data_IF_433054370233
#
_entry.id   IF_433054370233
#
_cell.length_a   1.000
_cell.length_b   1.000
_cell.length_c   1.000
_cell.angle_alpha   90.00
_cell.angle_beta   90.00
_cell.angle_gamma   90.00
#
_symmetry.space_group_name_H-M   'P 1'
#
loop_
_entity.id
_entity.type
_entity.pdbx_description
1 polymer ?
#
# COMPACT_ATOMS: atom_id res chain seq x y z
N UNK A 1 10.31 -8.63 -5.65
CA UNK A 1 8.94 -8.24 -6.47
C UNK A 1 9.75 -7.89 -7.45
N UNK A 2 9.60 -8.13 -8.70
CA UNK A 2 10.34 -7.72 -10.05
C UNK A 2 9.86 -6.64 -10.62
N UNK A 3 10.90 -5.87 -11.15
CA UNK A 3 10.24 -4.59 -12.16
C UNK A 3 9.13 -5.22 -13.13
N UNK A 4 8.57 -5.53 -13.62
CA UNK A 4 7.31 -6.44 -14.29
C UNK A 4 6.07 -6.61 -13.40
N UNK A 5 6.22 -6.71 -12.02
CA UNK A 5 5.42 -7.07 -11.15
C UNK A 5 3.95 -5.83 -11.01
N UNK A 6 5.46 -4.38 -10.52
CA UNK A 6 4.90 -3.08 -10.19
C UNK A 6 4.16 -2.21 -11.51
N UNK A 7 4.47 -2.40 -12.95
CA UNK A 7 3.65 -1.96 -13.26
C UNK A 7 1.84 -2.03 -13.50
N UNK A 8 1.62 -3.50 -13.31
CA UNK A 8 0.10 -4.40 -12.64
C UNK A 8 -0.16 -2.94 -12.44
N UNK A 9 0.67 -2.94 -10.68
CA UNK A 9 -0.05 -1.92 -9.32
C UNK A 9 -0.81 -0.30 -9.87
N UNK A 10 0.25 0.64 -10.50
CA UNK A 10 0.82 1.47 -10.94
C UNK A 10 -0.43 2.32 -11.80
N UNK A 11 -1.03 1.55 -13.17
CA UNK A 11 -1.31 1.60 -14.26
C UNK A 11 -3.08 2.22 -13.75
N UNK A 12 -3.58 2.84 -13.05
CA UNK A 12 -4.90 3.01 -12.37
C UNK A 12 -5.44 4.90 -12.83
N UNK A 13 -6.14 5.46 -13.65
CA UNK A 13 -6.79 7.12 -12.78
C UNK A 13 -7.24 6.72 -12.02
N UNK A 14 -6.80 8.40 -10.76
CA UNK A 14 -7.60 8.48 -9.66
C UNK A 14 -8.97 9.10 -9.82
N UNK A 15 -9.76 7.90 -10.20
CA UNK A 15 -11.30 8.97 -10.38
C UNK A 15 -11.50 9.10 -9.21
N UNK A 16 -12.35 10.05 -8.90
CA UNK A 16 -13.10 10.76 -7.27
C UNK A 16 -13.88 9.46 -6.80
N UNK A 17 -13.40 8.73 -5.88
CA UNK A 17 -13.65 7.69 -4.54
C UNK A 17 -14.91 8.60 -3.99
N UNK A 18 -15.79 7.72 -4.92
CA UNK A 18 -17.16 8.18 -4.36
C UNK A 18 -18.05 6.37 -3.55
N UNK A 19 -18.29 6.79 -2.33
CA UNK A 19 -19.53 5.72 -1.75
C UNK A 19 -19.82 4.25 -1.93
N UNK A 20 -17.65 3.63 -1.53
CA UNK A 20 -17.75 2.38 -1.48
C UNK A 20 -18.65 1.42 -0.44
N UNK A 21 -19.87 1.72 -0.17
CA UNK A 21 -20.30 1.07 1.22
C UNK A 21 -21.87 1.38 0.50
N UNK A 22 -22.43 1.13 -0.44
CA UNK A 22 -23.59 0.85 -0.92
C UNK A 22 -23.68 -0.40 -1.68
N UNK A 23 -23.38 -1.65 -0.45
CA UNK A 23 -23.31 -2.99 -1.11
C UNK A 23 -25.00 -3.42 -0.88
N UNK A 24 -25.35 -4.27 -1.70
CA UNK A 24 -26.53 -4.84 -1.02
C UNK A 24 -27.08 -4.87 0.11
N UNK A 25 -28.49 -5.51 0.56
CA UNK A 25 -28.87 -4.79 2.19
C UNK A 25 -28.37 -6.43 2.99
N UNK A 26 -28.70 -5.96 4.12
CA UNK A 26 -27.90 -7.16 5.39
C UNK A 26 -28.30 -8.22 5.80
N UNK A 27 -29.10 -8.68 4.12
CA UNK A 27 -29.67 -10.03 5.03
C UNK A 27 -29.56 -11.44 3.87
N UNK A 28 -28.16 -11.12 4.24
CA UNK A 28 -27.24 -12.90 3.49
C UNK A 28 -26.71 -13.69 4.65
N UNK A 29 -26.82 -13.60 6.27
CA UNK A 29 -25.98 -15.02 6.97
C UNK A 29 -26.29 -15.65 6.56
N UNK A 30 -26.10 -16.73 6.12
CA UNK A 30 -26.17 -17.86 6.02
C UNK A 30 -24.63 -18.39 6.84
N UNK A 31 -24.99 -19.13 7.90
CA UNK A 31 -24.05 -19.78 8.66
C UNK A 31 -23.31 -21.21 7.59
N UNK A 32 -21.98 -21.47 7.78
CA UNK A 32 -21.59 -22.51 7.75
C UNK A 32 -20.07 -22.40 8.27
N UNK A 33 -19.85 -23.05 9.46
CA UNK A 33 -19.00 -23.10 10.24
C UNK A 33 -17.33 -24.23 9.62
N UNK A 34 -16.25 -23.16 9.75
CA UNK A 34 -15.07 -23.63 10.50
C UNK A 34 -14.00 -22.85 10.87
N UNK A 35 -14.12 -23.54 12.31
CA UNK A 35 -12.71 -22.71 13.22
C UNK A 35 -11.51 -22.40 12.24
N UNK A 36 -11.19 -21.61 11.28
CA UNK A 36 -9.85 -20.88 11.10
C UNK A 36 -9.32 -20.55 11.94
N UNK A 37 -8.04 -21.27 13.08
CA UNK A 37 -6.81 -20.61 13.86
C UNK A 37 -6.71 -19.42 12.91
N UNK A 38 -6.42 -18.21 13.70
CA UNK A 38 -6.65 -16.62 13.65
C UNK A 38 -5.05 -16.51 13.13
N UNK A 39 -4.78 -17.07 12.27
CA UNK A 39 -3.97 -16.72 11.10
C UNK A 39 -4.20 -15.68 10.16
N UNK A 40 -3.71 -14.95 10.42
CA UNK A 40 -4.68 -13.04 9.56
C UNK A 40 -4.50 -13.70 7.91
N UNK A 41 -6.12 -13.42 7.20
CA UNK A 41 -5.90 -13.50 6.07
C UNK A 41 -4.83 -12.90 5.63
N UNK A 42 -3.63 -13.69 4.40
CA UNK A 42 -2.89 -12.85 3.60
C UNK A 42 -3.45 -11.43 2.83
N UNK A 43 -2.80 -10.15 2.54
CA UNK A 43 -3.26 -9.56 2.54
C UNK A 43 -2.22 -9.28 0.86
N UNK A 44 -3.19 -8.81 -0.41
CA UNK A 44 -2.52 -8.48 -1.02
C UNK A 44 -3.00 -7.57 -1.60
N UNK A 45 -1.62 -6.70 -1.85
CA UNK A 45 -1.99 -5.14 -2.52
C UNK A 45 -2.44 -5.59 -3.58
N UNK A 46 -3.45 -4.14 -4.14
CA UNK A 46 -4.26 -4.38 -5.77
C UNK A 46 -4.23 -2.55 -5.84
N UNK A 47 -4.53 -2.23 -6.97
CA UNK A 47 -4.19 -1.17 -8.06
C UNK A 47 -5.81 0.02 -6.79
N UNK A 48 -5.44 1.14 -6.95
CA UNK A 48 -6.79 1.97 -5.94
C UNK A 48 -7.72 1.68 -6.93
N UNK A 49 -8.41 1.77 -7.88
CA UNK A 49 -9.72 1.62 -8.57
C UNK A 49 -10.45 -0.09 -8.49
N UNK A 50 -11.04 0.67 -6.99
CA UNK A 50 -12.02 -0.76 -7.09
C UNK A 50 -12.91 -1.48 -7.79
N UNK A 51 -13.34 -0.75 -8.89
CA UNK A 51 -13.77 -1.54 -10.32
C UNK A 51 -13.36 -2.13 -10.94
N UNK A 52 -12.12 -1.87 -11.07
CA UNK A 52 -10.87 -2.31 -12.23
C UNK A 52 -10.40 -3.57 -11.36
N UNK A 53 -10.33 -3.55 -10.04
CA UNK A 53 -9.86 -4.58 -9.13
C UNK A 53 -11.05 -5.74 -9.44
N UNK A 54 -12.27 -5.43 -9.24
CA UNK A 54 -13.72 -6.29 -9.29
C UNK A 54 -13.58 -7.04 -10.74
N UNK A 55 -13.50 -6.02 -12.06
CA UNK A 55 -13.32 -6.99 -12.93
C UNK A 55 -12.15 -7.54 -13.41
N UNK A 56 -11.16 -7.40 -13.10
CA UNK A 56 -9.94 -8.68 -13.13
C UNK A 56 -10.13 -9.51 -12.29
N UNK A 57 -10.62 -9.30 -10.87
CA UNK A 57 -10.88 -10.64 -10.49
C UNK A 57 -12.05 -11.42 -10.66
N UNK A 58 -13.20 -10.90 -11.65
CA UNK A 58 -14.23 -11.45 -12.24
C UNK A 58 -13.06 -12.32 -13.52
N UNK A 59 -12.69 -11.57 -14.29
CA UNK A 59 -11.23 -12.39 -15.68
C UNK A 59 -10.29 -13.36 -15.27
N UNK A 60 -10.43 -13.57 -13.59
CA UNK A 60 -9.43 -14.28 -13.06
C UNK A 60 -7.96 -13.65 -13.56
N UNK A 61 -7.40 -12.74 -13.72
CA UNK A 61 -6.26 -11.90 -13.62
C UNK A 61 -5.82 -11.69 -12.75
N UNK A 62 -5.95 -12.10 -11.50
CA UNK A 62 -5.34 -11.89 -10.00
C UNK A 62 -4.87 -13.24 -9.59
N UNK A 63 -3.30 -13.60 -9.92
CA UNK A 63 -2.77 -14.33 -8.87
C UNK A 63 -2.74 -14.69 -7.46
N UNK A 64 -2.65 -15.99 -7.41
CA UNK A 64 -2.40 -16.17 -5.53
C UNK A 64 -0.48 -16.31 -5.56
N UNK A 65 -0.34 -15.03 -4.57
CA UNK A 65 1.08 -15.10 -4.56
C UNK A 65 1.37 -16.25 -3.44
N UNK A 66 0.73 -16.85 -2.90
CA UNK A 66 1.41 -18.21 -2.37
C UNK A 66 1.96 -19.26 -3.28
N UNK A 67 1.09 -19.45 -4.47
CA UNK A 67 0.92 -20.69 -5.19
C UNK A 67 0.84 -20.64 -6.84
N UNK A 68 0.56 -18.77 -7.26
CA UNK A 68 0.56 -18.53 -8.36
C UNK A 68 -1.07 -19.12 -8.79
N UNK A 69 -1.63 -19.87 -8.67
CA UNK A 69 -2.78 -19.83 -8.95
C UNK A 69 -4.51 -18.89 -8.99
N UNK A 70 -5.28 -18.71 -9.69
CA UNK A 70 -6.35 -18.00 -9.60
C UNK A 70 -7.17 -17.18 -8.57
N UNK A 71 -6.94 -16.26 -8.22
CA UNK A 71 -7.81 -15.72 -7.23
C UNK A 71 -9.38 -15.34 -8.16
N UNK A 72 -10.43 -15.97 -6.77
CA UNK A 72 -11.42 -15.99 -7.21
C UNK A 72 -12.66 -15.22 -6.54
N UNK A 73 -13.63 -14.37 -6.56
CA UNK A 73 -14.07 -13.45 -5.01
C UNK A 73 -15.20 -14.67 -4.25
N UNK A 74 -14.22 -13.95 -3.08
CA UNK A 74 -15.17 -14.80 -1.62
C UNK A 74 -15.62 -14.11 -1.24
N UNK A 75 -15.60 -12.89 -0.81
CA UNK A 75 -16.47 -12.05 -0.18
C UNK A 75 -15.80 -10.89 0.43
N UNK A 76 -16.33 -9.98 1.47
CA UNK A 76 -16.16 -8.87 1.71
C UNK A 76 -15.06 -8.65 2.85
N UNK A 77 -14.01 -8.02 3.18
CA UNK A 77 -13.68 -7.93 4.62
C UNK A 77 -14.36 -6.77 5.37
N UNK A 78 -14.13 -6.55 6.31
CA UNK A 78 -15.57 -5.64 7.39
C UNK A 78 -14.72 -3.37 6.81
N UNK A 79 -15.24 -3.17 6.80
CA UNK A 79 -15.80 -1.13 6.24
C UNK A 79 -14.73 -0.78 7.59
N UNK A 80 -13.84 -0.23 6.59
CA UNK A 80 -13.31 0.74 7.42
C UNK A 80 -13.34 1.97 6.80
N UNK A 81 -13.12 3.06 7.70
CA UNK A 81 -12.91 4.36 7.51
C UNK A 81 -11.75 4.70 8.21
N UNK A 82 -11.17 5.32 6.54
CA UNK A 82 -9.59 5.35 6.69
C UNK A 82 -9.77 7.46 6.56
N UNK A 83 -8.73 7.55 7.03
CA UNK A 83 -8.34 9.33 6.99
C UNK A 83 -7.69 9.68 5.96
N UNK A 84 -7.59 10.62 5.37
CA UNK A 84 -7.08 11.00 3.80
C UNK A 84 -6.89 12.63 4.81
N UNK A 85 -5.61 13.34 4.06
CA UNK A 85 -5.81 14.84 4.67
C UNK A 85 -6.50 15.84 4.73
N UNK A 86 -7.72 15.62 4.01
CA UNK A 86 -8.65 16.87 4.51
C UNK A 86 -10.43 15.95 4.17
N UNK A 87 -10.24 14.50 4.55
CA UNK A 87 -11.38 13.82 4.49
C UNK A 87 -11.43 12.06 5.17
N UNK A 88 -12.72 12.04 5.09
CA UNK A 88 -12.38 10.49 5.51
C UNK A 88 -12.97 9.63 4.20
N UNK A 89 -12.08 8.61 4.13
CA UNK A 89 -12.43 7.71 3.03
C UNK A 89 -12.69 6.39 3.70
N UNK A 90 -14.00 5.90 3.31
CA UNK A 90 -14.92 4.19 3.50
C UNK A 90 -14.19 3.62 2.78
N UNK A 91 -13.60 2.41 3.11
CA UNK A 91 -13.64 1.42 2.81
C UNK A 91 -13.72 0.22 3.20
N UNK A 92 -14.34 -0.75 2.10
CA UNK A 92 -14.64 -2.07 2.49
C UNK A 92 -13.79 -3.07 1.68
N UNK A 93 -12.93 -3.92 1.78
CA UNK A 93 -11.90 -4.24 1.25
C UNK A 93 -12.29 -5.67 0.25
N UNK A 94 -12.14 -5.63 -0.75
CA UNK A 94 -12.84 -7.30 -1.16
C UNK A 94 -12.01 -8.59 -0.71
N UNK A 95 -12.41 -9.82 -0.19
CA UNK A 95 -11.89 -10.87 -0.36
C UNK A 95 -11.83 -11.39 -1.49
N UNK A 96 -10.52 -12.29 -1.82
CA UNK A 96 -10.84 -13.77 -2.79
C UNK A 96 -10.10 -14.97 -2.08
N UNK A 97 -10.59 -16.08 -2.75
CA UNK A 97 -9.72 -17.13 -2.60
C UNK A 97 -9.37 -17.67 -3.53
N UNK A 98 -8.08 -17.87 -3.55
CA UNK A 98 -7.58 -18.85 -4.09
C UNK A 98 -8.10 -20.23 -4.75
N UNK A 99 -8.49 -20.55 -6.18
CA UNK A 99 -8.93 -21.94 -6.91
C UNK A 99 -8.32 -23.24 -6.67
N UNK A 100 -6.61 -22.64 -6.24
CA UNK A 100 -5.37 -24.21 -6.17
C UNK A 100 -5.38 -24.34 -4.87
N UNK A 101 -4.59 -23.54 -4.01
CA UNK A 101 -4.49 -23.52 -2.77
C UNK A 101 -5.82 -23.76 -1.81
N UNK A 102 -6.69 -23.15 -2.31
CA UNK A 102 -7.96 -22.48 -1.05
C UNK A 102 -7.75 -21.58 -0.04
N UNK A 103 -6.53 -20.84 -0.06
CA UNK A 103 -6.23 -19.78 0.93
C UNK A 103 -6.83 -18.56 0.55
N UNK A 104 -7.29 -17.66 1.39
CA UNK A 104 -8.00 -16.61 1.66
C UNK A 104 -7.56 -15.07 1.67
N UNK A 105 -7.32 -14.04 0.41
CA UNK A 105 -6.87 -12.88 0.67
C UNK A 105 -7.85 -12.02 1.00
N UNK A 106 -7.04 -10.75 1.29
CA UNK A 106 -7.56 -9.73 1.41
C UNK A 106 -6.84 -8.69 0.13
N UNK A 107 -7.73 -8.34 -0.60
CA UNK A 107 -7.24 -7.51 -1.60
C UNK A 107 -7.52 -5.58 -0.85
N UNK A 108 -5.97 -5.38 -0.89
CA UNK A 108 -5.71 -4.16 -0.34
C UNK A 108 -5.49 -3.12 -1.13
N UNK A 109 -5.99 -1.51 -1.79
CA UNK A 109 -5.80 -0.82 -2.78
C UNK A 109 -4.05 -0.31 -2.05
N UNK A 110 -3.45 0.40 -3.31
CA UNK A 110 -1.97 0.42 -2.78
C UNK A 110 -1.93 2.04 -2.34
N UNK A 111 -2.93 2.75 -1.71
CA UNK A 111 -2.61 4.09 -0.80
C UNK A 111 -3.00 3.48 0.51
N UNK A 112 -3.37 2.45 0.90
CA UNK A 112 -3.88 1.92 2.31
C UNK A 112 -2.32 1.09 2.75
N UNK A 113 -1.91 1.21 4.00
CA UNK A 113 -1.11 0.17 4.68
C UNK A 113 -1.37 -0.37 5.41
N UNK A 114 -1.08 -1.65 5.77
CA UNK A 114 -1.54 -2.61 7.06
C UNK A 114 -1.89 -2.29 8.24
N UNK A 115 -2.90 -2.16 8.92
CA UNK A 115 -3.26 -1.77 10.17
C UNK A 115 -3.15 -0.09 10.53
N UNK A 116 -2.73 0.81 9.35
CA UNK A 116 -3.16 2.08 9.15
C UNK A 116 -4.71 2.38 8.97
N UNK A 117 -5.03 3.75 9.95
CA UNK A 117 -6.02 4.19 9.61
C UNK A 117 -6.01 5.59 8.38
N UNK A 118 -4.58 6.22 8.84
CA UNK A 118 -4.31 7.39 7.98
C UNK A 118 -3.83 6.61 6.64
N UNK A 119 -4.07 7.22 5.40
CA UNK A 119 -3.88 6.92 4.12
C UNK A 119 -2.29 6.87 3.77
N UNK A 120 -1.63 6.37 2.88
CA UNK A 120 0.02 6.28 2.77
C UNK A 120 0.37 7.39 2.23
N UNK A 121 -0.40 8.09 1.68
CA UNK A 121 -0.02 9.57 1.44
C UNK A 121 0.17 10.59 2.21
N UNK A 122 -0.36 10.89 3.45
CA UNK A 122 -0.52 11.67 4.80
C UNK A 122 0.44 10.71 5.46
N UNK A 123 0.56 9.65 5.35
CA UNK A 123 1.83 8.97 6.62
C UNK A 123 3.12 9.21 5.99
N UNK A 124 3.34 9.30 4.44
CA UNK A 124 3.99 9.64 3.46
C UNK A 124 5.03 11.20 3.41
N UNK A 125 3.36 11.81 3.75
CA UNK A 125 4.05 13.63 4.10
C UNK A 125 4.74 14.01 5.30
N UNK A 126 4.06 13.12 6.21
CA UNK A 126 5.15 12.88 7.61
C UNK A 126 6.19 12.47 7.36
N UNK A 127 6.55 11.35 6.90
CA UNK A 127 8.06 11.13 6.75
C UNK A 127 9.32 12.19 6.01
N UNK A 128 8.30 12.65 4.64
CA UNK A 128 9.21 13.73 3.75
C UNK A 128 9.38 14.90 4.85
N UNK A 129 8.52 15.06 5.90
CA UNK A 129 8.80 16.42 6.65
C UNK A 129 9.58 16.47 7.80
N UNK A 130 10.23 15.63 8.38
CA UNK A 130 10.62 14.33 9.07
C UNK A 130 12.45 14.56 8.33
N UNK A 131 12.34 14.03 7.28
CA UNK A 131 13.25 14.03 6.88
C UNK A 131 14.18 14.99 6.16
N UNK A 132 12.98 16.02 5.91
CA UNK A 132 13.54 17.67 5.71
C UNK A 132 13.72 18.88 7.11
N UNK A 133 13.87 17.86 8.17
CA UNK A 133 13.97 18.10 9.46
C UNK A 133 13.02 18.78 10.45
N UNK A 134 11.95 18.19 10.03
CA UNK A 134 10.78 18.84 10.89
C UNK A 134 10.54 18.08 12.05
N UNK A 135 10.21 18.53 13.38
CA UNK A 135 10.04 17.76 14.42
C UNK A 135 8.30 17.20 14.47
N UNK A 136 8.29 16.24 15.48
CA UNK A 136 7.16 15.30 15.47
C UNK A 136 5.43 16.48 15.58
N UNK A 137 5.83 17.01 16.63
CA UNK A 137 4.71 17.99 16.95
C UNK A 137 4.28 18.97 15.94
N UNK A 138 5.59 19.53 14.70
CA UNK A 138 5.15 20.62 14.30
C UNK A 138 4.33 19.89 12.57
N UNK A 139 4.47 18.65 12.73
CA UNK A 139 4.02 17.51 11.54
C UNK A 139 2.67 17.60 12.00
N UNK A 140 2.34 16.81 13.23
CA UNK A 140 1.38 17.05 13.85
C UNK A 140 0.35 17.84 13.64
N UNK A 141 0.44 19.32 13.63
CA UNK A 141 -0.34 19.88 13.74
C UNK A 141 -0.91 20.26 11.87
N UNK A 142 0.26 19.98 11.45
CA UNK A 142 0.13 20.15 9.88
C UNK A 142 -0.65 19.56 9.42
N UNK A 143 -0.34 18.46 10.02
CA UNK A 143 -1.33 17.53 9.33
C UNK A 143 -2.62 17.04 9.99
N UNK A 144 -2.98 17.77 11.47
CA UNK A 144 -4.30 17.78 11.94
C UNK A 144 -4.36 16.07 12.38
N UNK A 145 -3.30 15.34 12.88
CA UNK A 145 -2.99 14.28 14.10
C UNK A 145 -2.79 13.90 15.28
N UNK A 146 -2.52 13.31 16.08
CA UNK A 146 -2.13 13.20 17.37
C UNK A 146 -0.90 13.08 17.05
N UNK A 147 -0.05 13.92 17.86
CA UNK A 147 1.28 13.97 17.84
C UNK A 147 1.69 12.66 18.58
N UNK A 148 0.97 11.58 19.14
CA UNK A 148 1.43 10.08 19.49
C UNK A 148 1.07 9.35 18.01
N UNK A 149 0.05 9.94 17.68
CA UNK A 149 -0.12 8.70 16.12
C UNK A 149 1.30 9.06 15.30
N UNK A 150 1.66 10.20 15.28
CA UNK A 150 2.80 10.58 14.09
C UNK A 150 4.23 10.04 14.87
N UNK A 151 4.31 10.36 16.16
CA UNK A 151 5.94 9.64 16.61
C UNK A 151 5.62 8.28 16.35
N UNK A 152 4.50 7.18 16.36
CA UNK A 152 4.24 6.25 16.68
C UNK A 152 4.84 5.62 14.61
N UNK A 153 4.62 6.62 13.81
CA UNK A 153 4.99 6.14 12.29
C UNK A 153 6.58 6.58 12.25
N UNK A 154 6.59 7.35 12.63
CA UNK A 154 7.99 7.86 12.45
C UNK A 154 9.59 7.34 13.03
N UNK A 155 8.74 6.84 14.32
CA UNK A 155 9.55 5.63 15.02
C UNK A 155 10.15 4.24 14.27
N UNK A 156 8.43 3.57 13.75
CA UNK A 156 8.48 2.58 13.22
C UNK A 156 9.28 2.63 11.92
N UNK A 157 9.05 3.51 10.89
CA UNK A 157 10.03 3.81 9.77
C UNK A 157 11.36 3.78 10.35
N UNK A 158 12.00 4.83 11.05
CA UNK A 158 13.14 4.51 11.51
C UNK A 158 14.00 3.48 11.81
N UNK A 159 12.86 2.75 12.62
CA UNK A 159 13.29 1.15 13.02
C UNK A 159 13.84 0.33 11.75
N UNK A 160 13.33 0.74 10.28
CA UNK A 160 13.38 -0.07 9.95
C UNK A 160 14.63 1.16 8.27
N UNK A 161 15.15 2.13 8.70
CA UNK A 161 15.04 2.98 7.54
C UNK A 161 16.32 2.27 6.65
N UNK A 162 17.37 1.71 7.20
CA UNK A 162 18.29 0.95 6.65
C UNK A 162 17.68 0.21 5.58
N UNK A 163 16.97 -0.81 6.19
CA UNK A 163 16.09 -1.87 5.01
C UNK A 163 15.31 -1.24 3.96
N UNK A 164 14.49 0.15 4.43
CA UNK A 164 13.99 0.67 2.98
C UNK A 164 14.83 1.38 2.14
N UNK A 165 15.93 1.49 3.00
CA UNK A 165 17.22 1.99 1.95
C UNK A 165 17.42 0.88 1.11
N UNK A 166 18.26 0.02 1.73
CA UNK A 166 18.79 -0.99 0.60
C UNK A 166 17.58 -1.97 -0.54
N UNK A 167 16.17 -1.89 0.28
CA UNK A 167 15.37 -2.81 -0.55
C UNK A 167 14.93 -1.62 -1.79
N UNK A 168 14.44 -0.41 -1.61
CA UNK A 168 14.30 0.87 -2.40
C UNK A 168 16.01 1.39 -3.25
N UNK A 169 16.80 0.93 -2.72
CA UNK A 169 17.74 1.63 -3.69
C UNK A 169 18.17 0.46 -4.77
N UNK A 170 17.57 -0.99 -4.61
CA UNK A 170 17.45 -1.81 -5.42
C UNK A 170 16.57 -1.85 -5.76
N UNK A 171 15.65 -1.52 -5.94
CA UNK A 171 14.28 -1.31 -6.59
C UNK A 171 14.72 -0.57 -7.69
N UNK A 172 15.18 0.66 -7.46
CA UNK A 172 15.59 1.81 -8.17
C UNK A 172 16.69 1.53 -9.23
N UNK A 173 17.59 0.49 -8.86
CA UNK A 173 19.12 0.11 -10.37
C UNK A 173 18.09 -0.74 -11.05
N UNK A 174 16.86 -1.80 -10.30
CA UNK A 174 16.58 -2.66 -11.27
C UNK A 174 15.78 -2.18 -12.51
N UNK A 175 15.05 -1.02 -12.30
CA UNK A 175 13.98 -0.38 -12.75
C UNK A 175 14.38 0.88 -13.88
N UNK A 176 15.79 1.27 -13.18
CA UNK A 176 16.22 2.84 -14.12
C UNK A 176 16.67 2.07 -14.85
N UNK A 177 16.48 3.06 -16.06
CA UNK A 177 17.20 3.00 -17.88
C UNK A 177 18.72 3.12 -17.21
N UNK A 178 18.74 4.24 -16.63
CA UNK A 178 19.76 5.18 -16.11
C UNK A 178 20.30 5.27 -14.81
N UNK A 179 20.20 4.63 -13.58
CA UNK A 179 20.43 4.85 -12.37
C UNK A 179 20.81 5.92 -11.96
N UNK A 180 20.79 7.07 -11.38
CA UNK A 180 21.47 7.69 -10.35
C UNK A 180 21.08 7.74 -8.89
N UNK A 181 22.37 7.47 -8.47
CA UNK A 181 22.32 6.70 -6.80
C UNK A 181 21.52 8.36 -6.37
N UNK A 182 20.95 7.91 -5.02
CA UNK A 182 20.14 9.14 -4.51
C UNK A 182 21.29 9.80 -3.64
N UNK A 183 21.28 10.84 -3.77
CA UNK A 183 22.11 12.32 -3.05
C UNK A 183 22.28 11.61 -2.21
N UNK A 184 23.91 11.63 -1.27
CA UNK A 184 24.68 12.02 0.31
C UNK A 184 22.90 12.40 1.17
N UNK A 185 22.49 11.85 1.63
CA UNK A 185 21.53 12.57 3.07
C UNK A 185 22.05 12.49 3.85
N UNK A 186 21.54 13.54 5.02
CA UNK A 186 22.10 13.86 6.27
C UNK A 186 22.01 12.49 7.42
N UNK A 187 21.38 11.87 7.05
CA UNK A 187 20.14 10.89 8.24
C UNK A 187 20.09 9.86 7.55
N UNK A 188 20.19 8.33 8.20
CA UNK A 188 19.50 7.19 7.60
C UNK A 188 18.34 7.13 7.11
N UNK A 189 17.02 7.73 8.16
CA UNK A 189 15.91 8.39 8.21
C UNK A 189 15.70 9.18 6.09
N UNK A 190 16.51 9.86 6.48
CA UNK A 190 16.22 10.70 5.27
C UNK A 190 16.74 9.71 4.11
N UNK A 191 17.74 8.83 4.15
CA UNK A 191 18.35 8.52 2.96
C UNK A 191 17.72 7.62 2.45
N UNK A 192 16.53 6.59 3.49
CA UNK A 192 15.72 5.78 3.20
C UNK A 192 14.08 6.93 2.60
N UNK A 193 14.09 7.49 2.76
CA UNK A 193 12.75 8.56 2.21
C UNK A 193 13.34 9.00 1.01
N UNK A 194 14.81 9.58 0.69
CA UNK A 194 15.78 9.35 -1.19
C UNK A 194 15.59 8.14 -1.96
N UNK A 195 15.67 7.05 -1.17
CA UNK A 195 15.11 5.98 -1.69
C UNK A 195 14.01 5.61 -2.32
N UNK A 196 12.88 5.58 -1.22
CA UNK A 196 11.64 5.22 -1.66
C UNK A 196 11.47 6.40 -3.18
N UNK A 197 11.76 8.06 -3.21
CA UNK A 197 11.28 8.71 -3.79
C UNK A 197 12.34 8.37 -5.60
N UNK A 198 13.47 8.11 -5.55
CA UNK A 198 14.36 8.16 -6.34
C UNK A 198 13.53 6.46 -7.33
N UNK A 199 13.46 5.42 -6.10
CA UNK A 199 12.90 4.17 -7.12
C UNK A 199 11.53 4.52 -7.92
N UNK A 200 10.56 5.80 -7.13
CA UNK A 200 9.31 6.09 -7.75
C UNK A 200 9.55 6.98 -8.93
N UNK A 201 10.74 7.92 -9.05
CA UNK A 201 11.38 8.47 -10.19
C UNK A 201 11.49 7.52 -11.29
N UNK A 202 12.48 6.69 -11.12
CA UNK A 202 12.71 5.14 -11.62
C UNK A 202 11.84 4.70 -12.60
N UNK A 203 10.79 4.23 -11.67
CA UNK A 203 9.64 3.65 -12.20
C UNK A 203 8.73 4.42 -13.26
N UNK A 204 8.77 5.91 -12.86
CA UNK A 204 7.96 7.00 -13.46
C UNK A 204 8.51 6.75 -15.37
N UNK A 205 9.80 7.44 -15.09
CA UNK A 205 10.73 7.48 -16.34
C UNK A 205 10.79 6.25 -17.30
N UNK A 206 10.82 5.04 -17.05
CA UNK A 206 10.39 3.52 -17.56
C UNK A 206 9.22 3.61 -17.97
N UNK A 207 8.11 3.95 -17.01
CA UNK A 207 6.79 3.72 -18.00
C UNK A 207 5.58 4.33 -17.16
N UNK A 208 6.15 5.93 -17.94
CA UNK A 208 4.95 6.82 -18.23
C UNK A 208 3.95 6.97 -18.37
N UNK A 209 2.76 6.04 -19.20
CA UNK A 209 1.90 5.82 -19.70
C UNK A 209 0.92 5.01 -17.96
N UNK A 210 1.98 5.30 -16.65
CA UNK A 210 0.95 4.39 -15.41
C UNK A 210 0.61 5.44 -14.75
N UNK A 211 0.05 7.00 -15.10
CA UNK A 211 -0.34 7.75 -14.22
C UNK A 211 0.14 8.42 -12.80
N UNK A 212 -0.68 8.88 -12.08
CA UNK A 212 -0.54 9.87 -11.10
C UNK A 212 -0.12 9.03 -9.77
N UNK A 213 0.39 7.76 -9.76
CA UNK A 213 1.13 7.23 -8.52
C UNK A 213 1.71 8.32 -7.30
N UNK A 214 1.76 7.77 -6.33
CA UNK A 214 2.94 9.12 -5.57
C UNK A 214 4.40 8.03 -5.45
N UNK A 215 5.58 8.63 -4.99
CA UNK A 215 6.23 7.69 -4.25
C UNK A 215 5.40 6.38 -2.96
N UNK A 216 4.63 6.82 -2.34
CA UNK A 216 3.97 6.66 -1.77
C UNK A 216 2.80 5.29 -1.75
N UNK A 217 2.19 5.47 -2.55
CA UNK A 217 1.90 4.20 -2.75
C UNK A 217 2.74 3.48 -3.88
N UNK A 218 3.49 3.90 -4.07
CA UNK A 218 4.48 2.82 -5.18
C UNK A 218 4.94 2.07 -3.94
N UNK A 219 5.67 2.88 -2.53
CA UNK A 219 6.05 2.30 -1.17
C UNK A 219 5.20 0.75 -1.44
N UNK A 220 3.84 1.40 -1.20
CA UNK A 220 3.06 0.38 -0.63
C UNK A 220 2.67 -0.93 -1.43
N UNK A 221 2.73 -0.34 -2.72
CA UNK A 221 3.01 -1.93 -3.74
C UNK A 221 4.27 -2.35 -3.96
N UNK A 222 4.97 -2.07 -3.24
CA UNK A 222 6.64 -2.51 -3.15
C UNK A 222 6.74 -3.82 -1.86
N UNK A 223 6.14 -2.79 -0.99
CA UNK A 223 5.99 -3.55 0.47
C UNK A 223 4.90 -3.86 0.37
N UNK A 224 4.07 -4.71 -0.25
CA UNK A 224 2.97 -5.17 0.08
C UNK A 224 1.62 -4.45 1.19
N UNK A 225 1.89 -3.04 1.36
CA UNK A 225 1.27 -2.10 2.20
C UNK A 225 1.96 -2.60 3.74
N UNK A 226 3.17 -3.35 3.70
CA UNK A 226 3.84 -3.75 4.98
C UNK A 226 4.98 -2.57 5.51
N UNK A 227 5.14 -1.43 4.60
CA UNK A 227 6.04 -0.41 4.69
C UNK A 227 6.31 0.03 6.22
N UNK A 228 5.26 0.11 7.24
CA UNK A 228 5.80 -0.02 8.78
C UNK A 228 5.06 -0.88 9.69
N UNK A 229 4.90 -2.16 8.96
CA UNK A 229 4.76 -3.71 9.87
C UNK A 229 5.59 -4.07 10.36
N UNK A 230 5.72 -4.89 11.80
CA UNK A 230 6.75 -5.48 12.17
C UNK A 230 7.36 -6.60 11.20
N UNK A 231 6.19 -6.82 10.31
CA UNK A 231 6.12 -8.50 9.58
C UNK A 231 7.00 -7.74 8.45
N UNK A 232 7.41 -7.19 8.29
CA UNK A 232 8.34 -6.63 6.72
C UNK A 232 9.72 -6.90 6.86
N UNK A 233 9.91 -7.78 5.64
CA UNK A 233 10.02 -8.16 4.45
C UNK A 233 8.62 -9.30 4.56
#
# INVERSE_FOLDING_TARGET
MRARELRVFIGGDTLPMRRACEGPPEDLLAESGRAVTRLEAPVLTVEADVVRVETRLLAGEIECPDCGGVLAPWGWARCRVLRDAARMVRLRPRRARCAGCGGSHVLLPVFVLVRRVDLADVIGAALLAKASGAGARSIAVRLGRPVDTVRGWLRRFEQRAEHVRVYFTVLLVDTGVDPVPPAVAATPFAAAVSAVVGAWQAALSRWPDVGKVSPWQLAVAASQGRLLSPSWP
#
